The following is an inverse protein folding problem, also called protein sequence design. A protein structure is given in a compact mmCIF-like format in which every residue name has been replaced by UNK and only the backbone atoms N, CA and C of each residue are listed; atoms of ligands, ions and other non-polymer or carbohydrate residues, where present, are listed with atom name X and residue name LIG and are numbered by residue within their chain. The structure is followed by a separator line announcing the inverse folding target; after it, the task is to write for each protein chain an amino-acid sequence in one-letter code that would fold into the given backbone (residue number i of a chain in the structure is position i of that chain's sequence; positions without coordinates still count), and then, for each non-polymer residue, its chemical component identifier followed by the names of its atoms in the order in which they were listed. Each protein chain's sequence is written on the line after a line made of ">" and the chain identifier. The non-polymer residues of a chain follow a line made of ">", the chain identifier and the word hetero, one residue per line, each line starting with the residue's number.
data_IF_317046420264
#
_entry.id   IF_317046420264
#
_cell.length_a   1.000
_cell.length_b   1.000
_cell.length_c   1.000
_cell.angle_alpha   90.00
_cell.angle_beta   90.00
_cell.angle_gamma   90.00
#
_symmetry.space_group_name_H-M   'P 1'
#
loop_
_entity.id
_entity.type
_entity.pdbx_description
1 polymer ?
#
# COMPACT_ATOMS: atom_id res chain seq x y z
N UNK A 1 16.58 -3.44 -3.72
CA UNK A 1 16.40 -3.81 -5.38
C UNK A 1 14.99 -2.97 -5.67
N UNK A 2 13.76 -2.74 -5.15
CA UNK A 2 12.75 -1.81 -5.06
C UNK A 2 12.81 -0.29 -5.15
N UNK A 3 13.94 -0.17 -4.16
CA UNK A 3 14.23 1.33 -4.15
C UNK A 3 14.71 2.08 -5.26
N UNK A 4 15.61 1.35 -6.39
CA UNK A 4 15.63 2.18 -8.02
C UNK A 4 14.34 2.67 -8.25
N UNK A 5 13.44 1.84 -8.49
CA UNK A 5 12.03 2.03 -9.55
C UNK A 5 11.48 3.12 -8.94
N UNK A 6 10.95 3.11 -7.28
CA UNK A 6 10.62 4.14 -6.63
C UNK A 6 11.52 5.21 -6.26
N UNK A 7 12.77 5.32 -6.54
CA UNK A 7 13.54 6.63 -6.39
C UNK A 7 13.44 7.43 -7.98
N UNK A 8 13.49 6.56 -9.02
CA UNK A 8 13.43 7.00 -10.04
C UNK A 8 11.75 7.38 -10.91
N UNK A 9 11.15 7.09 -9.88
CA UNK A 9 9.15 7.97 -9.93
C UNK A 9 9.09 6.50 -11.26
N UNK A 10 9.41 5.80 -11.33
CA UNK A 10 8.59 4.77 -12.16
C UNK A 10 7.50 4.31 -11.63
N UNK A 11 7.31 4.42 -10.61
CA UNK A 11 6.02 3.80 -9.68
C UNK A 11 5.35 4.68 -9.10
N UNK A 12 4.38 4.92 -10.27
CA UNK A 12 3.89 6.34 -9.58
C UNK A 12 2.72 6.27 -8.49
N UNK A 13 2.53 6.45 -7.09
CA UNK A 13 2.15 6.20 -6.02
C UNK A 13 2.38 5.56 -5.12
N UNK A 14 3.11 4.73 -5.21
CA UNK A 14 4.31 3.77 -4.33
C UNK A 14 5.69 4.56 -4.13
N UNK A 15 5.35 4.85 -2.28
CA UNK A 15 6.97 4.85 -1.89
C UNK A 15 7.20 4.28 -0.84
N UNK A 16 8.56 4.51 -0.23
CA UNK A 16 9.14 3.46 0.38
C UNK A 16 9.16 4.20 1.94
N UNK A 17 9.15 3.69 3.13
CA UNK A 17 9.13 4.49 3.71
C UNK A 17 10.55 4.22 5.11
N UNK A 18 11.12 4.99 5.43
CA UNK A 18 12.18 4.83 5.99
C UNK A 18 11.78 4.05 7.91
N UNK A 19 12.34 2.79 7.66
CA UNK A 19 11.97 2.34 9.29
C UNK A 19 13.27 3.40 10.11
N UNK A 20 12.23 2.98 11.22
CA UNK A 20 13.22 3.77 12.68
C UNK A 20 13.64 2.91 13.32
N UNK A 21 12.46 1.75 13.73
CA UNK A 21 12.95 0.67 14.77
C UNK A 21 12.67 -0.80 14.33
N UNK A 22 11.94 -0.63 12.89
CA UNK A 22 12.24 -2.42 12.32
C UNK A 22 13.40 -3.02 12.15
N UNK A 23 13.59 -4.10 12.80
CA UNK A 23 15.17 -4.91 12.66
C UNK A 23 13.84 -6.35 12.43
N UNK A 24 14.64 -6.94 11.22
CA UNK A 24 13.70 -7.98 10.63
C UNK A 24 15.07 -8.68 9.65
N UNK A 25 15.70 -9.22 10.81
CA UNK A 25 16.91 -10.18 10.63
C UNK A 25 16.39 -11.66 10.30
N UNK A 26 16.94 -12.43 9.10
CA UNK A 26 16.81 -13.68 9.35
C UNK A 26 15.37 -14.16 9.30
N UNK A 27 14.02 -13.01 9.20
CA UNK A 27 12.78 -14.02 9.89
C UNK A 27 12.17 -14.70 8.68
N UNK A 28 11.42 -15.19 9.30
CA UNK A 28 9.76 -15.38 8.36
C UNK A 28 8.60 -14.72 9.21
N UNK A 29 7.99 -13.89 7.99
CA UNK A 29 6.72 -13.06 8.43
C UNK A 29 5.49 -13.58 7.55
N UNK A 30 4.42 -13.66 8.34
CA UNK A 30 3.35 -14.01 7.51
C UNK A 30 2.35 -12.85 6.96
N UNK A 31 2.58 -13.11 5.18
CA UNK A 31 1.91 -12.73 4.73
C UNK A 31 0.23 -12.56 4.47
N UNK A 32 -0.21 -11.80 3.64
CA UNK A 32 -1.69 -12.29 3.59
C UNK A 32 -1.96 -11.65 1.96
N UNK A 33 -2.89 -12.40 1.35
CA UNK A 33 -3.47 -12.27 -0.05
C UNK A 33 -4.46 -10.74 0.44
N UNK A 34 -4.14 -10.30 -0.71
CA UNK A 34 -5.50 -9.02 -0.77
C UNK A 34 -6.02 -9.09 -1.96
N UNK A 35 -5.23 -9.60 -3.08
CA UNK A 35 -6.14 -9.36 -4.33
C UNK A 35 -5.96 -11.18 -4.52
N UNK A 36 -6.37 -12.30 -4.86
CA UNK A 36 -6.45 -13.76 -5.09
C UNK A 36 -6.90 -13.28 -6.71
N UNK A 37 -7.00 -12.32 -7.24
CA UNK A 37 -7.41 -12.49 -8.60
C UNK A 37 -6.30 -11.67 -9.57
N UNK A 38 -5.45 -11.27 -9.09
CA UNK A 38 -3.62 -11.53 -9.58
C UNK A 38 -3.49 -12.88 -9.88
N UNK A 39 -2.57 -12.51 -10.94
CA UNK A 39 -2.30 -13.74 -11.83
C UNK A 39 -0.91 -13.79 -10.64
N UNK A 40 -0.37 -13.37 -10.07
CA UNK A 40 0.47 -13.36 -8.78
C UNK A 40 0.69 -13.60 -7.69
N UNK A 41 -0.84 -13.77 -7.54
CA UNK A 41 -1.39 -14.75 -6.58
C UNK A 41 -1.79 -16.10 -6.88
N UNK A 42 -2.07 -16.39 -7.89
CA UNK A 42 -1.79 -17.70 -8.51
C UNK A 42 -1.50 -19.03 -8.03
N UNK A 43 -2.23 -19.92 -7.43
CA UNK A 43 -1.69 -21.10 -6.44
C UNK A 43 -1.32 -21.09 -4.97
N UNK A 44 -1.33 -19.99 -4.26
CA UNK A 44 -1.32 -19.41 -3.12
C UNK A 44 -3.23 -19.22 -2.31
N UNK A 45 -3.22 -19.86 -0.75
CA UNK A 45 -3.95 -19.90 -0.37
C UNK A 45 -3.80 -17.97 0.52
N UNK A 46 -4.82 -18.09 1.41
CA UNK A 46 -4.45 -16.76 2.12
C UNK A 46 -3.64 -15.93 2.76
N UNK A 47 -2.64 -17.59 3.22
CA UNK A 47 -1.73 -16.74 3.67
C UNK A 47 -0.33 -17.36 2.99
N UNK A 48 0.50 -16.38 3.35
CA UNK A 48 1.98 -17.00 2.56
C UNK A 48 3.34 -16.61 4.19
N UNK A 49 3.97 -17.78 4.51
CA UNK A 49 5.16 -17.41 5.08
C UNK A 49 6.42 -16.68 4.09
N UNK A 50 6.65 -15.57 4.80
CA UNK A 50 7.60 -15.57 3.79
C UNK A 50 9.21 -14.84 4.82
N UNK A 51 10.32 -15.24 3.75
CA UNK A 51 11.77 -14.98 4.55
C UNK A 51 11.72 -13.22 4.03
N UNK A 52 12.64 -12.44 5.54
CA UNK A 52 12.23 -11.45 5.34
C UNK A 52 13.99 -11.25 5.72
N UNK A 53 14.52 -10.04 5.27
CA UNK A 53 16.06 -9.27 5.63
C UNK A 53 15.51 -7.80 5.35
N UNK A 54 15.34 -7.20 6.54
CA UNK A 54 14.83 -6.01 6.37
C UNK A 54 14.31 -4.93 5.09
N UNK A 55 13.15 -5.55 4.69
CA UNK A 55 12.45 -5.49 3.34
C UNK A 55 11.80 -3.69 3.59
N UNK A 56 11.78 -3.51 2.21
CA UNK A 56 11.00 -1.72 2.11
C UNK A 56 9.83 -2.02 2.60
N UNK A 57 9.28 -0.42 3.70
CA UNK A 57 8.21 -0.85 3.48
C UNK A 57 7.66 0.25 2.26
N UNK A 58 6.12 -0.43 2.04
CA UNK A 58 5.72 0.01 1.03
C UNK A 58 4.74 1.30 1.46
N UNK A 59 4.65 2.37 1.14
CA UNK A 59 2.89 3.15 1.45
C UNK A 59 2.32 3.38 -0.25
N UNK A 60 0.80 3.69 -0.15
CA UNK A 60 0.25 3.71 -1.65
C UNK A 60 -0.62 4.96 -1.12
N UNK A 61 -0.35 5.79 -2.68
CA UNK A 61 -1.11 6.48 -2.56
C UNK A 61 -1.59 6.87 -4.15
N UNK A 62 -2.85 7.35 -4.10
CA UNK A 62 -3.53 7.57 -5.72
C UNK A 62 -3.34 9.49 -6.63
N UNK A 63 -1.55 9.67 -5.93
CA UNK A 63 -1.58 10.65 -6.48
C UNK A 63 0.27 10.45 -7.29
N UNK A 64 0.38 10.58 -8.37
CA UNK A 64 1.92 10.35 -9.04
C UNK A 64 2.94 11.16 -8.36
N UNK A 65 3.06 12.08 -7.27
CA UNK A 65 4.00 12.71 -6.54
C UNK A 65 4.13 12.36 -5.05
N UNK A 66 2.88 11.33 -4.59
CA UNK A 66 3.32 10.75 -3.17
C UNK A 66 2.89 11.27 -2.09
N UNK A 67 2.08 12.58 -2.39
CA UNK A 67 1.40 13.13 -1.15
C UNK A 67 0.41 13.83 -1.38
N UNK A 68 -0.88 13.36 -1.11
CA UNK A 68 -2.05 13.44 -0.91
C UNK A 68 -1.90 14.10 0.56
N UNK A 69 -1.84 15.29 1.10
CA UNK A 69 -1.63 15.71 2.42
C UNK A 69 -2.80 14.49 3.86
N UNK A 70 -2.06 13.47 4.30
CA UNK A 70 -2.91 12.77 4.70
C UNK A 70 -4.02 14.43 5.83
N UNK A 71 -4.96 14.20 6.28
CA UNK A 71 -5.77 15.03 7.02
C UNK A 71 -5.47 15.63 8.54
N UNK A 72 -5.03 16.89 8.39
CA UNK A 72 -4.27 16.85 9.88
C UNK A 72 -5.00 16.23 10.94
N UNK A 73 -4.71 16.00 12.28
CA UNK A 73 -5.89 16.01 13.10
C UNK A 73 -6.77 17.38 13.30
N UNK A 74 -7.75 17.09 13.51
CA UNK A 74 -8.84 17.94 13.60
C UNK A 74 -9.00 19.17 15.19
N UNK A 75 -7.66 19.45 15.31
CA UNK A 75 -7.54 20.71 16.47
C UNK A 75 -8.27 21.78 15.92
N UNK A 76 -9.02 22.39 16.75
CA UNK A 76 -9.76 23.87 16.65
C UNK A 76 -8.59 24.84 16.26
N UNK A 77 -8.57 25.54 14.98
CA UNK A 77 -7.74 26.88 15.38
C UNK A 77 -8.24 27.63 15.96
N UNK A 78 -9.31 28.10 16.14
CA UNK A 78 -10.06 29.01 17.26
C UNK A 78 -9.39 28.93 18.92
N UNK A 79 -9.21 28.26 19.46
CA UNK A 79 -9.27 27.73 20.92
C UNK A 79 -10.58 27.62 21.97
N UNK A 80 -11.22 27.81 21.27
CA UNK A 80 -12.54 27.67 21.79
C UNK A 80 -13.94 26.85 21.28
N UNK A 81 -14.87 25.95 22.46
CA UNK A 81 -15.48 24.99 22.46
C UNK A 81 -14.58 23.78 22.21
N UNK A 82 -15.74 22.62 22.51
CA UNK A 82 -14.88 21.14 22.34
C UNK A 82 -14.69 20.79 20.72
N UNK A 83 -13.74 19.82 20.54
CA UNK A 83 -13.27 19.18 19.70
C UNK A 83 -14.33 19.24 18.48
N UNK A 84 -15.54 18.29 18.91
CA UNK A 84 -16.48 18.38 18.12
C UNK A 84 -18.01 19.28 17.51
N UNK A 85 -17.61 20.64 18.30
CA UNK A 85 -18.95 21.30 18.08
C UNK A 85 -18.51 21.95 16.93
N UNK A 86 -19.73 22.56 16.17
CA UNK A 86 -19.36 22.71 14.88
C UNK A 86 -19.32 24.17 15.17
N UNK A 87 -18.53 24.56 13.54
CA UNK A 87 -18.13 26.32 13.51
C UNK A 87 -19.21 26.34 12.92
N UNK A 88 -20.46 27.25 13.12
CA UNK A 88 -21.65 27.98 12.58
C UNK A 88 -21.55 29.52 12.14
N UNK A 89 -21.74 29.47 11.21
CA UNK A 89 -21.50 30.47 10.43
C UNK A 89 -23.16 31.38 10.63
N UNK A 90 -22.83 32.80 10.90
CA UNK A 90 -24.36 33.47 11.78
C UNK A 90 -24.78 34.05 9.82
N UNK A 91 -26.32 33.31 10.02
CA UNK A 91 -27.21 34.16 8.82
C UNK A 91 -27.24 32.94 7.82
N UNK A 92 -26.28 31.20 7.79
CA UNK A 92 -26.79 30.56 6.83
C UNK A 92 -26.95 29.10 7.93
N UNK A 93 -27.69 28.62 7.46
CA UNK A 93 -27.77 27.12 7.90
C UNK A 93 -26.55 26.29 8.21
N UNK A 94 -26.32 25.62 9.48
CA UNK A 94 -25.44 24.78 9.02
C UNK A 94 -25.33 23.59 8.07
N UNK A 95 -23.89 23.47 7.03
CA UNK A 95 -24.26 22.54 6.21
C UNK A 95 -22.75 21.73 6.86
N UNK A 96 -23.54 20.40 7.03
CA UNK A 96 -22.31 19.05 7.73
C UNK A 96 -21.54 18.98 6.71
N UNK A 97 -20.00 19.24 7.32
CA UNK A 97 -19.27 18.33 6.45
C UNK A 97 -19.36 17.04 5.86
N UNK A 98 -19.08 16.78 4.92
CA UNK A 98 -18.76 15.31 4.58
C UNK A 98 -17.89 14.59 5.80
N UNK A 99 -17.95 13.51 5.83
CA UNK A 99 -17.39 12.63 6.36
C UNK A 99 -15.68 12.23 5.69
N UNK A 100 -14.68 12.29 5.95
CA UNK A 100 -13.21 12.26 5.37
C UNK A 100 -13.26 10.76 4.98
N UNK A 101 -12.87 10.03 4.05
CA UNK A 101 -13.11 8.60 4.23
C UNK A 101 -11.98 8.01 4.87
N UNK A 102 -11.85 6.58 5.09
CA UNK A 102 -10.92 6.44 5.69
C UNK A 102 -10.28 4.83 4.87
N UNK A 103 -9.10 4.83 5.15
CA UNK A 103 -8.59 3.95 4.44
C UNK A 103 -7.37 3.11 5.46
N UNK A 104 -7.49 1.68 4.77
CA UNK A 104 -6.44 0.77 5.19
C UNK A 104 -5.20 0.59 5.40
N UNK A 105 -4.33 0.42 6.20
CA UNK A 105 -2.46 0.57 6.14
C UNK A 105 -1.65 0.43 4.60
N UNK A 106 -2.92 -0.77 3.96
CA UNK A 106 -1.97 -1.03 2.87
C UNK A 106 -3.44 -0.39 1.19
N UNK A 107 -3.94 0.41 2.01
CA UNK A 107 -4.41 0.89 0.78
C UNK A 107 -4.61 2.42 0.66
N UNK A 108 -4.91 2.46 -0.95
CA UNK A 108 -4.77 4.17 -1.02
C UNK A 108 -5.56 5.11 -0.82
N UNK A 109 -5.98 6.18 -0.21
CA UNK A 109 -6.58 6.33 0.67
C UNK A 109 -7.42 7.51 -0.73
N UNK A 110 -8.94 6.66 -0.19
CA UNK A 110 -9.54 7.67 -1.84
C UNK A 110 -9.99 8.93 -1.71
N UNK A 111 -9.90 8.90 -3.03
CA UNK A 111 -9.85 10.43 -3.28
C UNK A 111 -11.37 11.08 -3.16
N UNK A 112 -11.30 12.24 -2.20
CA UNK A 112 -12.30 13.09 -2.44
C UNK A 112 -13.06 13.38 -3.20
N UNK A 113 -14.31 14.21 -3.03
CA UNK A 113 -14.74 14.97 -4.34
C UNK A 113 -13.74 16.24 -5.26
N UNK A 114 -13.31 16.86 -4.11
CA UNK A 114 -12.85 18.26 -4.28
C UNK A 114 -10.85 17.68 -4.88
N UNK A 115 -10.92 16.88 -4.55
CA UNK A 115 -9.41 15.89 -5.10
C UNK A 115 -10.15 15.54 -6.62
N UNK A 116 -10.89 15.21 -6.79
CA UNK A 116 -11.20 14.48 -7.99
C UNK A 116 -11.98 15.30 -8.93
N UNK A 117 -12.33 16.81 -8.62
CA UNK A 117 -12.69 17.96 -8.89
C UNK A 117 -10.91 18.59 -9.95
N UNK A 118 -10.26 18.82 -8.97
CA UNK A 118 -9.05 19.41 -9.39
C UNK A 118 -7.28 18.24 -9.01
N UNK A 119 -8.08 17.68 -9.82
CA UNK A 119 -6.79 16.16 -10.00
C UNK A 119 -5.75 15.91 -11.11
N UNK A 120 -5.05 17.17 -11.03
CA UNK A 120 -3.94 17.51 -11.82
C UNK A 120 -2.76 16.16 -11.70
N UNK A 121 -2.65 15.44 -10.60
CA UNK A 121 -1.43 14.96 -10.10
C UNK A 121 -2.72 13.57 -9.60
N UNK A 122 -3.62 13.37 -10.12
CA UNK A 122 -4.00 12.16 -9.45
C UNK A 122 -4.41 11.12 -10.74
N UNK A 123 -4.05 9.38 -10.34
CA UNK A 123 -3.18 8.59 -11.13
C UNK A 123 -4.87 8.65 -11.56
N UNK A 124 -4.78 7.88 -13.03
CA UNK A 124 -6.39 7.44 -13.58
C UNK A 124 -6.37 5.97 -12.60
N UNK A 125 -7.17 5.35 -12.77
CA UNK A 125 -7.75 4.49 -12.43
C UNK A 125 -6.95 3.13 -12.77
N UNK A 126 -6.99 3.01 -14.25
CA UNK A 126 -5.83 1.88 -14.80
C UNK A 126 -4.72 2.01 -14.21
N UNK A 127 -4.17 3.08 -14.19
CA UNK A 127 -2.45 3.14 -13.94
C UNK A 127 -2.01 2.86 -12.00
N UNK A 128 -3.01 3.09 -11.29
CA UNK A 128 -2.79 2.97 -10.05
C UNK A 128 -2.37 1.82 -9.72
N UNK A 129 -1.90 1.60 -8.29
CA UNK A 129 -0.80 0.34 -7.74
C UNK A 129 -1.83 -0.30 -7.33
N UNK A 130 -1.68 -1.49 -7.57
CA UNK A 130 -2.12 -2.79 -7.33
C UNK A 130 -1.65 -3.53 -5.75
N UNK A 131 -2.11 -3.60 -5.01
CA UNK A 131 -1.69 -4.93 -3.47
C UNK A 131 -2.09 -6.19 -3.56
N UNK A 132 -0.87 -7.20 -4.50
CA UNK A 132 -1.31 -8.16 -4.35
C UNK A 132 -1.40 -8.92 -3.09
N UNK A 133 -0.42 -8.48 -2.04
CA UNK A 133 -0.08 -9.08 -0.74
C UNK A 133 0.32 -8.13 0.00
N UNK A 134 -0.07 -8.48 1.30
CA UNK A 134 -0.04 -7.12 2.32
C UNK A 134 1.03 -8.24 3.43
N UNK A 135 1.78 -7.66 4.21
CA UNK A 135 1.63 -8.41 5.39
C UNK A 135 0.84 -8.40 6.88
N UNK A 136 0.85 -8.92 7.44
CA UNK A 136 -0.48 -9.66 8.21
C UNK A 136 -0.36 -8.73 9.41
N UNK A 137 -1.86 -9.18 10.78
CA UNK A 137 -1.78 -8.11 11.57
C UNK A 137 -0.21 -8.27 12.93
N UNK A 138 0.11 -7.14 12.93
CA UNK A 138 1.45 -7.37 13.97
C UNK A 138 1.38 -8.71 15.03
N UNK A 139 -0.14 -8.60 15.38
CA UNK A 139 -0.18 -10.02 16.35
C UNK A 139 -0.03 -11.46 15.62
N UNK A 140 -0.49 -11.68 14.71
CA UNK A 140 -0.02 -12.72 13.47
C UNK A 140 1.03 -12.55 13.08
N UNK A 141 1.96 -11.55 12.87
CA UNK A 141 3.07 -11.18 11.99
C UNK A 141 4.01 -11.76 11.60
N UNK A 142 4.41 -12.25 13.31
CA UNK A 142 5.76 -13.07 13.36
C UNK A 142 5.28 -14.37 13.48
N UNK A 143 6.42 -15.49 12.23
CA UNK A 143 6.11 -16.49 12.79
C UNK A 143 7.86 -17.47 13.29
N UNK A 144 8.49 -16.62 12.65
CA UNK A 144 10.15 -17.45 13.22
C UNK A 144 11.20 -16.36 12.92
N UNK A 145 12.11 -16.18 13.53
CA UNK A 145 13.61 -15.73 14.03
C UNK A 145 13.89 -14.10 14.67
N UNK A 146 14.28 -13.70 14.48
CA UNK A 146 14.67 -12.19 14.88
C UNK A 146 13.50 -10.95 14.39
N UNK A 147 12.68 -10.97 14.77
CA UNK A 147 11.16 -9.37 14.41
C UNK A 147 11.75 -8.77 16.02
N UNK A 148 12.58 -7.01 15.57
CA UNK A 148 11.67 -6.18 16.94
C UNK A 148 11.29 -5.25 15.51
N UNK A 149 10.65 -3.91 16.53
CA UNK A 149 9.56 -3.28 15.70
C UNK A 149 8.78 -3.18 13.83
N UNK A 150 7.93 -4.71 14.77
CA UNK A 150 7.46 -5.33 13.76
C UNK A 150 5.87 -4.46 13.31
N UNK A 151 5.83 -3.28 14.30
CA UNK A 151 4.41 -2.90 13.94
C UNK A 151 4.69 -1.90 12.59
N UNK A 152 5.95 -1.22 12.28
CA UNK A 152 6.18 -0.67 11.27
C UNK A 152 5.76 -1.32 9.90
N UNK A 153 5.72 -2.51 9.52
CA UNK A 153 6.25 -3.70 8.53
C UNK A 153 4.31 -3.81 8.34
N UNK A 154 4.10 -4.48 9.71
CA UNK A 154 2.68 -4.42 9.94
C UNK A 154 1.82 -4.24 8.75
N UNK A 155 0.56 -4.87 8.45
CA UNK A 155 -0.35 -4.03 7.67
C UNK A 155 0.08 -3.64 6.39
N UNK A 156 1.08 -3.37 5.84
CA UNK A 156 2.12 -2.64 4.70
C UNK A 156 2.03 -3.88 3.63
N UNK A 157 1.85 -2.81 2.22
CA UNK A 157 1.77 -3.72 1.18
C UNK A 157 3.14 -4.46 1.06
N UNK A 158 3.40 -5.36 0.35
CA UNK A 158 4.46 -6.47 0.57
C UNK A 158 4.70 -6.91 -0.95
N UNK A 159 3.68 -7.26 -1.87
CA UNK A 159 3.85 -6.85 -3.36
C UNK A 159 3.19 -6.60 -3.92
N UNK A 160 3.46 -5.41 -4.30
CA UNK A 160 2.50 -4.27 -5.44
C UNK A 160 2.86 -4.44 -7.02
N UNK A 161 1.89 -4.74 -7.75
CA UNK A 161 1.80 -4.32 -9.09
C UNK A 161 1.56 -3.30 -9.59
N UNK A 162 2.69 -2.40 -10.45
CA UNK A 162 2.38 -0.93 -10.92
C UNK A 162 2.36 -0.98 -12.30
N UNK A 163 1.13 -0.72 -12.89
CA UNK A 163 1.02 -0.54 -14.46
C UNK A 163 2.43 1.02 -14.73
N UNK A 164 3.20 0.62 -15.59
CA UNK A 164 3.49 1.43 -16.22
C UNK A 164 4.14 1.41 -17.73
N UNK A 165 3.70 2.54 -18.09
CA UNK A 165 2.83 2.64 -19.89
C UNK A 165 2.42 1.54 -20.28
N UNK A 166 3.23 0.52 -21.20
CA UNK A 166 2.48 -0.85 -21.83
C UNK A 166 2.38 -1.80 -20.33
N UNK A 167 3.56 -1.55 -19.77
CA UNK A 167 3.70 -2.82 -18.94
C UNK A 167 3.57 -2.68 -17.43
N UNK A 168 4.56 -2.99 -16.79
CA UNK A 168 4.22 -3.71 -15.49
C UNK A 168 5.47 -3.75 -14.42
N UNK A 169 5.93 -2.95 -13.42
CA UNK A 169 6.62 -3.18 -12.50
C UNK A 169 6.04 -4.18 -11.42
N UNK A 170 6.50 -5.24 -11.06
CA UNK A 170 6.18 -5.10 -9.74
C UNK A 170 7.42 -5.44 -8.94
N UNK A 171 6.43 -4.86 -7.41
CA UNK A 171 7.60 -4.03 -6.21
C UNK A 171 7.52 -5.67 -5.34
N UNK A 172 8.64 -5.99 -4.90
CA UNK A 172 8.73 -6.83 -4.01
C UNK A 172 9.24 -6.18 -2.40
N UNK A 173 8.77 -6.51 -1.44
CA UNK A 173 9.35 -5.66 -0.30
C UNK A 173 10.26 -7.04 0.15
N UNK A 174 10.03 -8.45 0.31
CA UNK A 174 11.17 -9.60 0.52
C UNK A 174 12.07 -9.72 -1.00
N UNK A 175 13.10 -10.33 -0.69
CA UNK A 175 14.17 -10.51 -1.72
C UNK A 175 13.66 -11.94 -2.12
N UNK A 176 13.20 -12.40 -3.04
CA UNK A 176 12.31 -13.72 -4.03
C UNK A 176 13.28 -14.62 -4.47
N UNK A 177 14.66 -13.43 -4.79
CA UNK A 177 15.63 -14.61 -5.18
C UNK A 177 16.73 -14.90 -4.50
N UNK A 178 16.13 -14.98 -3.03
CA UNK A 178 17.57 -15.21 -2.09
C UNK A 178 18.03 -16.93 -1.90
N UNK A 179 19.33 -16.98 -1.56
CA UNK A 179 19.35 -18.63 -1.46
C UNK A 179 19.01 -19.53 -0.39
N UNK A 180 18.55 -18.31 0.78
CA UNK A 180 18.07 -19.06 1.69
C UNK A 180 16.06 -18.75 1.99
N UNK A 181 15.91 -18.61 1.04
CA UNK A 181 14.47 -18.35 1.05
C UNK A 181 13.24 -19.24 1.35
N UNK A 182 11.95 -18.92 1.64
CA UNK A 182 10.74 -20.48 1.34
C UNK A 182 10.21 -21.10 0.20
N UNK A 183 10.51 -22.13 -0.45
CA UNK A 183 10.68 -22.82 -1.54
C UNK A 183 8.85 -22.11 -1.99
N UNK A 184 8.07 -22.10 -1.35
CA UNK A 184 6.58 -21.47 -1.52
C UNK A 184 7.30 -20.02 -2.00
N UNK A 185 7.87 -19.18 -1.89
CA UNK A 185 8.19 -17.74 -2.51
C UNK A 185 8.35 -17.92 -3.90
N UNK A 186 9.40 -19.03 -4.69
CA UNK A 186 9.70 -18.44 -5.74
C UNK A 186 8.24 -18.45 -6.85
N UNK A 187 7.39 -19.23 -6.68
CA UNK A 187 6.00 -19.09 -7.66
C UNK A 187 5.27 -17.49 -7.82
N UNK A 188 5.81 -16.69 -6.58
CA UNK A 188 5.55 -15.70 -6.19
C UNK A 188 6.64 -14.58 -8.24
N UNK A 189 7.92 -15.16 -8.59
CA UNK A 189 8.44 -14.36 -9.57
C UNK A 189 7.75 -15.32 -10.57
N UNK A 190 7.88 -16.66 -10.41
CA UNK A 190 7.84 -17.51 -11.92
C UNK A 190 5.91 -16.89 -12.35
N UNK A 191 5.58 -16.88 -12.08
CA UNK A 191 3.90 -16.57 -12.00
C UNK A 191 3.81 -15.16 -12.87
N UNK A 192 4.74 -14.23 -12.08
CA UNK A 192 4.59 -13.08 -12.64
C UNK A 192 5.46 -12.51 -14.35
N UNK A 193 6.43 -13.61 -14.25
CA UNK A 193 7.18 -13.98 -15.57
C UNK A 193 6.08 -14.50 -16.49
N UNK A 194 5.60 -15.29 -15.90
CA UNK A 194 4.45 -16.42 -17.01
C UNK A 194 3.41 -15.75 -17.39
N UNK A 195 2.86 -14.61 -16.45
CA UNK A 195 1.57 -13.62 -16.60
C UNK A 195 1.81 -12.48 -17.54
N UNK A 196 3.08 -12.02 -17.26
CA UNK A 196 3.54 -10.96 -18.11
C UNK A 196 3.25 -9.52 -18.31
N UNK A 197 1.90 -10.27 -19.49
CA UNK A 197 1.45 -9.84 -20.33
C UNK A 197 0.29 -9.40 -20.18
N UNK A 198 -0.49 -10.43 -18.83
CA UNK A 198 -1.60 -10.30 -18.71
C UNK A 198 -1.46 -9.78 -16.68
N UNK A 199 -0.91 -9.19 -16.25
CA UNK A 199 -1.02 -8.73 -14.72
C UNK A 199 -1.90 -8.49 -14.65
N UNK A 200 -2.69 -7.06 -14.78
CA UNK A 200 -3.77 -6.47 -14.93
C UNK A 200 -5.06 -7.51 -15.22
N UNK A 201 -4.86 -8.91 -15.43
CA UNK A 201 -6.46 -9.90 -15.22
C UNK A 201 -6.91 -9.55 -14.07
N UNK A 202 -8.20 -10.01 -14.13
CA UNK A 202 -8.94 -9.68 -12.49
C UNK A 202 -9.32 -8.68 -12.14
N UNK A 203 -8.32 -7.55 -12.52
CA UNK A 203 -8.79 -6.24 -11.68
C UNK A 203 -9.93 -5.51 -11.95
N UNK A 204 -10.30 -5.23 -11.00
CA UNK A 204 -11.47 -3.81 -10.45
C UNK A 204 -10.65 -2.20 -10.80
N UNK A 205 -11.32 -1.48 -11.63
CA UNK A 205 -11.14 -0.05 -11.84
C UNK A 205 -11.57 -0.02 -10.94
N UNK A 206 -11.21 0.93 -10.06
CA UNK A 206 -11.84 2.24 -8.97
C UNK A 206 -12.89 2.98 -9.63
N UNK A 207 -14.03 3.14 -8.97
CA UNK A 207 -14.98 4.19 -9.58
C UNK A 207 -14.29 5.21 -10.32
N UNK A 208 -15.09 5.90 -10.91
CA UNK A 208 -13.92 7.40 -11.57
C UNK A 208 -14.70 8.42 -10.66
#
# INVERSE_FOLDING_TARGET
>A
TADLAVSANFTPGVSIARSQRLKAIGVVLRSKVVDPSSPIAYGYGDTLPIYCFNGPIFNLSNFAGGRAGRPRPSARMTGRGAPDDPDTVQGRPPVEAPELPTAEVWEAMPLIDEQRRNGINVIPPAMRPRVVFRYADNKDLFVSGLLDGGDEIAQHPMIVDVPSGQGHIVLFSNNPIWRGQTKGSYFLVFNAILNFDNLNAGRKLAEK
#
